data_IF_843779438887
#
_entry.id   IF_843779438887
#
_cell.length_a   1.000
_cell.length_b   1.000
_cell.length_c   1.000
_cell.angle_alpha   90.00
_cell.angle_beta   90.00
_cell.angle_gamma   90.00
#
_symmetry.space_group_name_H-M   'P 1'
#
loop_
_entity.id
_entity.type
_entity.pdbx_description
1 polymer ?
#
# COMPACT_ATOMS: atom_id res chain seq x y z
N UNK A 1 11.74 50.42 28.09
CA UNK A 1 11.08 49.31 28.08
C UNK A 1 10.99 48.81 26.19
N UNK A 2 11.62 47.92 25.98
CA UNK A 2 12.17 47.54 24.74
C UNK A 2 10.42 47.08 23.95
N UNK A 3 10.23 48.18 23.35
CA UNK A 3 9.06 47.34 22.50
C UNK A 3 9.21 47.02 21.13
N UNK A 4 8.96 45.42 21.30
CA UNK A 4 9.03 44.34 20.32
C UNK A 4 7.96 43.90 19.34
N UNK A 5 8.27 45.01 18.44
CA UNK A 5 7.17 45.19 17.36
C UNK A 5 6.50 43.21 16.47
N UNK A 6 5.63 43.42 17.20
CA UNK A 6 4.42 42.12 16.41
C UNK A 6 4.57 41.77 15.62
N UNK A 7 5.21 42.36 14.40
CA UNK A 7 4.69 42.17 13.14
C UNK A 7 5.55 40.95 12.45
N UNK A 8 6.42 39.47 13.27
CA UNK A 8 7.33 39.47 12.59
C UNK A 8 6.93 37.48 12.86
N UNK A 9 5.55 37.27 13.37
CA UNK A 9 5.25 36.34 14.16
C UNK A 9 4.30 35.38 12.86
N UNK A 10 3.54 35.62 11.54
CA UNK A 10 2.55 35.10 11.64
C UNK A 10 3.05 34.34 9.63
N UNK A 11 4.00 34.47 9.61
CA UNK A 11 4.24 33.79 8.30
C UNK A 11 5.01 32.28 8.27
N UNK A 12 4.79 31.66 9.23
CA UNK A 12 5.24 29.92 8.99
C UNK A 12 3.72 29.58 9.36
N UNK A 13 3.22 28.71 8.64
CA UNK A 13 2.52 27.69 8.74
C UNK A 13 1.36 27.11 7.98
N UNK A 14 1.45 27.49 6.37
CA UNK A 14 0.93 26.69 5.13
C UNK A 14 1.70 26.32 4.39
N UNK A 15 2.65 25.39 4.87
CA UNK A 15 2.95 23.98 4.13
C UNK A 15 2.34 22.93 4.67
N UNK A 16 0.81 23.37 4.22
CA UNK A 16 0.07 21.65 4.22
C UNK A 16 0.55 21.10 2.74
N UNK A 17 2.01 20.66 2.99
CA UNK A 17 2.26 19.54 1.65
C UNK A 17 1.04 18.49 1.79
N UNK A 18 0.17 18.58 0.64
CA UNK A 18 -0.32 17.21 0.15
C UNK A 18 0.19 16.44 -0.14
N UNK A 19 0.17 15.20 0.90
CA UNK A 19 1.01 14.41 0.64
C UNK A 19 -0.23 13.45 -0.11
N UNK A 20 0.89 13.69 -1.44
CA UNK A 20 -0.29 12.66 -2.81
C UNK A 20 0.17 11.35 -2.40
N UNK A 21 -1.39 11.27 -1.66
CA UNK A 21 -1.65 9.41 -1.03
C UNK A 21 -1.68 8.54 -2.40
N UNK A 22 -0.21 8.72 -3.24
CA UNK A 22 -0.22 7.41 -4.62
C UNK A 22 -0.87 6.59 -4.61
N UNK A 23 -2.37 6.98 -5.43
CA UNK A 23 -3.23 5.60 -4.88
C UNK A 23 -2.38 4.41 -5.10
N UNK A 24 -2.83 3.42 -3.98
CA UNK A 24 -1.90 1.80 -4.04
C UNK A 24 -2.86 1.17 -5.21
N UNK A 25 -2.82 1.02 -6.19
CA UNK A 25 -4.14 0.39 -7.00
C UNK A 25 -3.79 -1.51 -6.72
N UNK A 26 -5.69 -1.60 -6.55
CA UNK A 26 -5.69 -2.50 -6.23
C UNK A 26 -5.23 -3.57 -4.90
N UNK A 27 -5.63 -3.61 -3.79
CA UNK A 27 -5.46 -4.75 -2.66
C UNK A 27 -6.50 -4.76 -2.65
N UNK A 28 -6.66 -6.64 -2.53
CA UNK A 28 -7.31 -7.17 -2.44
C UNK A 28 -7.14 -8.33 -1.38
N UNK A 29 -8.26 -8.82 -0.48
CA UNK A 29 -8.44 -9.69 0.65
C UNK A 29 -8.49 -11.05 -0.09
N UNK A 30 -7.47 -12.28 0.33
CA UNK A 30 -7.48 -13.61 0.04
C UNK A 30 -7.13 -14.31 0.87
N UNK A 31 -7.73 -14.78 2.47
CA UNK A 31 -7.52 -15.53 3.48
C UNK A 31 -7.42 -17.06 3.16
N UNK A 32 -6.38 -17.49 3.29
CA UNK A 32 -5.96 -18.86 3.14
C UNK A 32 -6.15 -19.42 1.97
N UNK A 33 -5.81 -18.37 0.87
CA UNK A 33 -5.95 -19.04 -0.44
C UNK A 33 -4.61 -19.76 -0.95
N UNK A 34 -4.90 -21.07 -1.80
CA UNK A 34 -3.52 -21.30 -2.43
C UNK A 34 -3.10 -20.26 -3.06
N UNK A 35 -1.85 -20.64 -3.68
CA UNK A 35 -0.98 -19.62 -4.68
C UNK A 35 -1.81 -19.16 -5.83
N UNK A 36 -2.49 -20.65 -6.56
CA UNK A 36 -3.09 -20.38 -7.84
C UNK A 36 -4.59 -19.47 -7.59
N UNK A 37 -5.41 -19.83 -6.49
CA UNK A 37 -6.29 -19.01 -6.24
C UNK A 37 -6.67 -17.52 -5.98
N UNK A 38 -5.21 -17.38 -4.96
CA UNK A 38 -4.36 -15.50 -5.27
C UNK A 38 -3.66 -14.84 -6.38
N UNK A 39 -3.19 -15.69 -7.66
CA UNK A 39 -2.86 -15.49 -8.86
C UNK A 39 -4.31 -14.71 -9.88
N UNK A 40 -5.46 -15.86 -9.69
CA UNK A 40 -6.79 -15.92 -10.00
C UNK A 40 -7.49 -14.48 -9.70
N UNK A 41 -7.42 -14.30 -8.40
CA UNK A 41 -7.66 -13.15 -8.04
C UNK A 41 -6.85 -11.66 -8.39
N UNK A 42 -5.79 -12.27 -8.73
CA UNK A 42 -5.08 -10.89 -9.21
C UNK A 42 -5.71 -10.38 -10.71
N UNK A 43 -6.19 -11.60 -11.41
CA UNK A 43 -5.98 -11.68 -12.98
C UNK A 43 -7.51 -10.78 -13.14
N UNK A 44 -8.50 -10.37 -12.02
CA UNK A 44 -9.60 -9.76 -11.80
C UNK A 44 -9.48 -8.46 -12.33
N UNK A 45 -8.47 -7.86 -11.75
CA UNK A 45 -7.90 -6.77 -11.73
C UNK A 45 -6.36 -6.10 -12.89
N UNK A 46 -6.91 -5.98 -13.87
CA UNK A 46 -6.27 -5.89 -15.16
C UNK A 46 -5.83 -4.14 -15.13
N UNK A 47 -4.02 -4.44 -15.20
CA UNK A 47 -3.74 -2.97 -16.13
C UNK A 47 -3.12 -2.40 -15.10
N UNK A 48 -2.71 -3.28 -13.74
CA UNK A 48 -2.03 -2.39 -12.21
C UNK A 48 -1.41 -3.57 -11.63
N UNK A 49 -0.36 -3.07 -10.82
CA UNK A 49 -0.02 -3.71 -9.40
C UNK A 49 -1.36 -3.83 -8.97
N UNK A 50 -1.69 -5.48 -8.44
CA UNK A 50 -2.40 -6.30 -7.71
C UNK A 50 -1.29 -6.67 -5.99
N UNK A 51 -2.20 -6.17 -4.97
CA UNK A 51 -1.74 -6.74 -3.68
C UNK A 51 -2.61 -7.43 -3.39
N UNK A 52 -2.11 -9.18 -3.34
CA UNK A 52 -3.10 -9.37 -2.68
C UNK A 52 -2.78 -9.98 -1.12
N UNK A 53 -3.64 -9.77 -0.08
CA UNK A 53 -3.30 -9.69 1.40
C UNK A 53 -4.14 -11.24 1.64
N UNK A 54 -3.12 -11.77 2.56
CA UNK A 54 -3.76 -13.21 3.67
C UNK A 54 -3.65 -12.94 4.90
N UNK A 55 -4.83 -11.97 5.95
CA UNK A 55 -4.21 -12.43 7.31
C UNK A 55 -4.23 -13.65 8.12
N UNK A 56 -4.69 -14.84 7.42
CA UNK A 56 -4.08 -16.25 8.34
C UNK A 56 -2.70 -16.37 8.19
N UNK A 57 -2.59 -16.39 7.07
CA UNK A 57 -1.09 -16.35 6.73
C UNK A 57 -0.22 -15.27 7.19
N UNK A 58 -0.60 -14.25 7.10
CA UNK A 58 0.01 -13.07 7.39
C UNK A 58 0.91 -12.52 6.46
N UNK A 59 0.06 -13.01 5.19
CA UNK A 59 1.16 -12.45 4.19
C UNK A 59 0.50 -11.61 2.93
N UNK A 60 1.63 -10.96 2.60
CA UNK A 60 0.69 -9.92 1.24
C UNK A 60 1.97 -10.78 -0.29
N UNK A 61 1.18 -10.31 -1.45
CA UNK A 61 1.81 -10.89 -2.83
C UNK A 61 1.56 -9.58 -3.42
N UNK A 62 2.29 -9.40 -4.48
CA UNK A 62 2.46 -8.17 -5.19
C UNK A 62 1.92 -9.14 -6.51
N UNK A 63 1.18 -9.07 -7.06
CA UNK A 63 1.15 -9.18 -8.52
C UNK A 63 1.24 -7.93 -10.06
N UNK A 64 1.89 -8.10 -10.95
CA UNK A 64 1.87 -7.41 -11.92
C UNK A 64 1.03 -8.08 -12.97
N UNK A 65 -0.25 -7.66 -13.75
CA UNK A 65 -1.29 -8.08 -14.73
C UNK A 65 -0.27 -6.61 -16.23
N UNK A 66 0.37 -7.88 -16.54
CA UNK A 66 0.41 -7.18 -18.30
C UNK A 66 -0.23 -7.78 -19.10
N UNK A 67 -0.92 -6.67 -19.59
CA UNK A 67 -1.85 -7.49 -20.79
C UNK A 67 -2.86 -7.98 -20.32
N UNK A 68 -3.63 -8.62 -20.98
CA UNK A 68 -4.91 -9.73 -21.27
C UNK A 68 -4.37 -11.30 -20.19
N UNK A 69 -3.87 -11.71 -19.94
CA UNK A 69 -4.07 -13.02 -19.53
C UNK A 69 -3.08 -13.88 -18.54
N UNK A 70 -2.07 -12.91 -17.63
CA UNK A 70 -1.73 -13.78 -15.97
C UNK A 70 -0.85 -12.74 -15.60
N UNK A 71 -1.60 -12.62 -14.19
CA UNK A 71 -0.86 -11.91 -12.78
C UNK A 71 0.62 -12.88 -12.73
N UNK A 72 1.58 -11.90 -12.60
CA UNK A 72 3.03 -12.57 -12.22
C UNK A 72 2.98 -11.74 -11.12
N UNK A 73 3.61 -13.07 -10.22
CA UNK A 73 4.18 -12.72 -9.00
C UNK A 73 5.66 -11.97 -9.13
N UNK A 74 5.52 -11.03 -8.65
CA UNK A 74 6.82 -9.70 -8.12
C UNK A 74 7.22 -9.25 -6.94
N UNK A 75 8.33 -9.14 -6.57
CA UNK A 75 9.05 -8.45 -5.57
C UNK A 75 8.08 -7.30 -5.04
N UNK A 76 7.30 -7.38 -4.42
CA UNK A 76 7.05 -5.86 -3.05
C UNK A 76 8.67 -5.23 -2.32
N UNK A 77 8.28 -4.12 -2.60
CA UNK A 77 9.24 -3.23 -1.98
C UNK A 77 8.88 -3.01 -0.46
N UNK A 78 9.44 -2.48 0.21
CA UNK A 78 9.69 -2.70 1.93
C UNK A 78 8.68 -1.76 2.31
N UNK A 79 8.43 0.04 0.99
CA UNK A 79 7.63 1.19 1.27
C UNK A 79 5.67 0.68 1.06
N UNK A 80 6.03 -0.88 0.26
CA UNK A 80 4.55 -1.01 -0.29
C UNK A 80 3.92 -1.87 0.88
N UNK A 81 4.89 -1.92 1.56
CA UNK A 81 4.58 -3.58 2.64
C UNK A 81 4.27 -2.59 3.85
N UNK A 82 4.50 -1.71 4.58
CA UNK A 82 4.59 -0.46 5.02
C UNK A 82 3.26 0.08 4.88
N UNK A 83 3.18 0.25 3.87
CA UNK A 83 1.69 0.75 3.31
C UNK A 83 0.78 0.02 3.43
N UNK A 84 0.36 -0.98 3.18
CA UNK A 84 -0.28 -2.12 3.38
C UNK A 84 -0.51 -2.43 5.17
N UNK A 85 0.47 -2.54 5.58
CA UNK A 85 0.66 -2.32 6.92
C UNK A 85 -0.06 -1.53 7.73
N UNK A 86 -0.02 -0.32 7.46
CA UNK A 86 -0.09 1.04 7.88
C UNK A 86 -1.62 1.28 7.59
N UNK A 87 -2.39 0.51 6.42
CA UNK A 87 -3.85 0.52 5.84
C UNK A 87 -4.96 -0.38 6.98
N UNK A 88 -4.07 -1.48 6.98
CA UNK A 88 -4.35 -2.82 7.70
C UNK A 88 -4.00 -2.55 9.50
N UNK A 89 -3.83 -1.27 10.03
CA UNK A 89 -3.21 -1.10 11.49
C UNK A 89 -3.90 -1.81 12.50
N UNK A 90 -5.79 -1.31 11.94
CA UNK A 90 -7.22 -2.01 12.67
C UNK A 90 -7.13 -3.19 12.97
N UNK A 91 -6.58 -3.77 12.28
CA UNK A 91 -6.63 -5.73 12.39
C UNK A 91 -5.47 -6.53 13.21
N UNK A 92 -4.43 -5.44 13.76
CA UNK A 92 -3.37 -5.49 14.66
C UNK A 92 -2.62 -7.33 14.03
N UNK A 93 -2.71 -7.26 12.95
CA UNK A 93 -1.73 -8.10 11.98
C UNK A 93 -0.81 -7.61 11.36
N UNK A 94 0.46 -7.73 11.85
CA UNK A 94 1.43 -7.63 10.67
C UNK A 94 2.02 -8.37 9.37
N UNK A 95 1.47 -8.29 8.10
CA UNK A 95 1.68 -8.82 7.27
C UNK A 95 3.33 -9.02 6.42
N UNK A 96 4.11 -9.61 5.96
CA UNK A 96 5.14 -10.04 5.68
C UNK A 96 5.15 -10.20 3.76
N UNK A 97 5.92 -9.69 3.03
CA UNK A 97 6.49 -10.00 1.70
C UNK A 97 6.18 -11.24 1.32
N UNK A 98 5.77 -11.77 0.63
CA UNK A 98 5.79 -12.95 -0.24
C UNK A 98 6.96 -12.95 -1.29
N UNK A 99 8.02 -13.88 -1.28
CA UNK A 99 8.90 -13.65 -2.46
C UNK A 99 8.63 -14.34 -3.65
N UNK A 100 9.31 -13.49 -4.72
CA UNK A 100 8.79 -14.31 -6.24
C UNK A 100 9.01 -15.96 -6.71
#
# INVERSE_FOLDING_TARGET
MKKISSAVLLSAGILFSTASIASMNGIVECNDCSQTRSQLTANEFKGENVFVVDFVNRTAQKYIVEGKDTAQLTSMTLGELNRINQKYDYRKAHLRAVKP
#
